data_IF_835055122525
#
_entry.id   IF_835055122525
#
_cell.length_a   1.000
_cell.length_b   1.000
_cell.length_c   1.000
_cell.angle_alpha   90.00
_cell.angle_beta   90.00
_cell.angle_gamma   90.00
#
_symmetry.space_group_name_H-M   'P 1'
#
loop_
_entity.id
_entity.type
_entity.pdbx_description
1 polymer ?
#
# COMPACT_ATOMS: atom_id res chain seq x y z
N UNK A 1 -2.94 -33.04 7.58
CA UNK A 1 -3.28 -31.77 7.94
C UNK A 1 -2.55 -30.40 7.67
N UNK A 2 -1.00 -30.42 8.45
CA UNK A 2 -0.17 -29.58 8.43
C UNK A 2 0.40 -29.07 7.14
N UNK A 3 0.56 -29.88 6.18
CA UNK A 3 1.39 -29.07 4.59
C UNK A 3 0.14 -28.51 4.29
N UNK A 4 -1.54 -28.60 4.21
CA UNK A 4 -2.49 -27.83 3.55
C UNK A 4 -2.62 -26.90 4.17
N UNK A 5 -2.81 -26.68 5.54
CA UNK A 5 -2.70 -25.02 6.33
C UNK A 5 -1.14 -24.48 5.83
N UNK A 6 -0.12 -24.80 5.25
CA UNK A 6 0.85 -24.11 5.15
C UNK A 6 0.98 -23.44 3.75
N UNK A 7 0.82 -24.37 3.24
CA UNK A 7 0.48 -23.76 1.34
C UNK A 7 -1.06 -23.06 1.54
N UNK A 8 -2.04 -23.07 2.30
CA UNK A 8 -3.07 -22.41 1.67
C UNK A 8 -2.72 -20.74 2.48
N UNK A 9 -1.80 -20.83 3.50
CA UNK A 9 -1.27 -19.37 4.21
C UNK A 9 -0.31 -18.66 3.26
N UNK A 10 0.58 -19.20 2.75
CA UNK A 10 1.35 -18.82 1.36
C UNK A 10 0.80 -18.45 0.41
N UNK A 11 -0.60 -18.84 0.11
CA UNK A 11 -1.03 -18.54 -1.14
C UNK A 11 -1.80 -17.48 -0.69
N UNK A 12 -2.67 -17.76 0.34
CA UNK A 12 -3.47 -16.32 0.77
C UNK A 12 -2.45 -15.11 0.72
N UNK A 13 -1.06 -14.93 1.09
CA UNK A 13 -0.55 -13.99 1.75
C UNK A 13 -0.09 -13.42 0.43
N UNK A 14 0.24 -14.36 -0.90
CA UNK A 14 0.41 -13.68 -2.32
C UNK A 14 -0.90 -13.16 -2.89
N UNK A 15 -2.12 -13.63 -2.85
CA UNK A 15 -3.32 -13.03 -3.55
C UNK A 15 -3.48 -11.94 -2.38
N UNK A 16 -2.88 -11.53 -1.56
CA UNK A 16 -3.63 -10.03 -0.74
C UNK A 16 -2.36 -9.21 -1.53
N UNK A 17 -0.96 -10.00 -1.62
CA UNK A 17 0.22 -9.03 -2.25
C UNK A 17 -0.49 -8.58 -3.47
N UNK A 18 -0.78 -9.20 -3.87
CA UNK A 18 -1.15 -8.58 -5.39
C UNK A 18 -2.09 -7.74 -5.64
N UNK A 19 -3.64 -8.43 -4.98
CA UNK A 19 -4.49 -7.45 -5.01
C UNK A 19 -4.61 -6.31 -4.36
N UNK A 20 -3.25 -5.86 -3.08
CA UNK A 20 -3.14 -4.48 -3.03
C UNK A 20 -1.82 -3.76 -3.79
N UNK A 21 -1.13 -4.72 -4.57
CA UNK A 21 -0.20 -3.94 -5.48
C UNK A 21 -1.49 -3.50 -6.82
N UNK A 22 -2.59 -4.40 -7.33
CA UNK A 22 -3.28 -3.63 -8.32
C UNK A 22 -4.48 -2.70 -7.78
N UNK A 23 -4.76 -2.40 -6.13
CA UNK A 23 -5.71 -1.18 -5.90
C UNK A 23 -5.00 -0.09 -5.79
N UNK A 24 -3.45 -0.68 -5.48
CA UNK A 24 -2.44 0.66 -5.41
C UNK A 24 -2.07 1.42 -6.73
N UNK A 25 -1.55 0.71 -7.38
CA UNK A 25 -1.60 1.03 -9.01
C UNK A 25 -2.95 1.77 -9.67
N UNK A 26 -4.09 1.44 -9.73
CA UNK A 26 -5.21 1.58 -9.88
C UNK A 26 -5.43 2.89 -9.41
N UNK A 27 -5.08 3.13 -8.16
CA UNK A 27 -5.44 4.92 -7.38
C UNK A 27 -4.39 5.44 -7.67
N UNK A 28 -3.54 5.27 -7.64
CA UNK A 28 -2.06 5.89 -8.38
C UNK A 28 -2.49 6.16 -9.66
N UNK A 29 -2.70 5.49 -10.33
CA UNK A 29 -3.42 5.97 -12.02
C UNK A 29 -4.12 6.79 -12.35
N UNK A 30 -5.01 7.18 -11.36
CA UNK A 30 -6.48 7.86 -11.42
C UNK A 30 -5.67 9.33 -10.99
N UNK A 31 -4.42 9.26 -9.80
CA UNK A 31 -4.18 10.75 -9.69
C UNK A 31 -3.16 11.31 -10.61
N UNK A 32 -2.32 10.62 -10.88
CA UNK A 32 -1.27 11.06 -12.12
C UNK A 32 -1.84 11.51 -13.64
N UNK A 33 -2.95 10.64 -13.60
CA UNK A 33 -3.34 10.37 -15.61
C UNK A 33 -4.76 11.16 -15.65
N UNK A 34 -4.70 12.45 -15.75
CA UNK A 34 -5.69 13.29 -15.74
C UNK A 34 -7.36 13.00 -16.57
N UNK A 35 -7.07 12.61 -17.80
CA UNK A 35 -8.13 11.87 -18.64
C UNK A 35 -9.00 10.72 -17.37
N UNK A 36 -8.51 9.85 -16.52
CA UNK A 36 -8.73 9.01 -15.67
C UNK A 36 -9.37 9.76 -14.70
N UNK A 37 -9.65 11.05 -13.91
CA UNK A 37 -9.69 11.63 -13.16
C UNK A 37 -10.98 12.33 -13.73
N UNK A 38 -11.18 12.47 -14.88
CA UNK A 38 -12.47 13.01 -15.48
C UNK A 38 -13.66 11.89 -15.19
N UNK A 39 -13.34 10.74 -15.49
CA UNK A 39 -13.78 9.26 -15.67
C UNK A 39 -14.54 8.85 -13.95
N UNK A 40 -13.44 8.98 -13.15
CA UNK A 40 -13.77 8.28 -11.78
C UNK A 40 -13.65 9.40 -10.89
N UNK A 41 -15.28 9.14 -10.01
CA UNK A 41 -15.65 9.96 -9.05
C UNK A 41 -14.64 9.63 -8.02
N UNK A 42 -14.88 11.35 -6.74
CA UNK A 42 -13.85 10.86 -5.49
C UNK A 42 -14.33 9.90 -4.72
N UNK A 43 -15.49 9.60 -5.06
CA UNK A 43 -16.41 8.18 -4.08
C UNK A 43 -15.23 6.67 -4.05
N UNK A 44 -14.64 6.94 -5.67
CA UNK A 44 -14.21 5.46 -5.54
C UNK A 44 -12.78 5.78 -5.07
N UNK A 45 -12.02 7.43 -4.70
CA UNK A 45 -10.51 7.56 -4.68
C UNK A 45 -10.89 7.26 -2.46
N UNK A 46 -12.14 7.39 -2.04
CA UNK A 46 -12.21 7.10 -0.62
C UNK A 46 -12.76 5.10 -0.43
N UNK A 47 -13.34 4.76 -1.36
CA UNK A 47 -13.35 3.33 -1.65
C UNK A 47 -12.42 2.50 -1.43
N UNK A 48 -11.36 3.25 -2.57
CA UNK A 48 -9.85 1.77 -2.95
C UNK A 48 -9.34 2.53 -1.71
N UNK A 49 -8.89 3.87 -1.29
CA UNK A 49 -8.29 4.15 0.08
C UNK A 49 -8.18 2.98 1.19
N UNK A 50 -10.09 3.03 1.48
CA UNK A 50 -10.28 2.56 2.76
C UNK A 50 -9.74 0.93 2.47
N UNK A 51 -10.18 0.36 1.11
CA UNK A 51 -9.67 -1.21 0.61
C UNK A 51 -7.80 -0.58 0.93
N UNK A 52 -7.31 -0.06 0.27
CA UNK A 52 -5.53 -0.06 0.80
C UNK A 52 -5.53 -0.48 2.29
N UNK A 53 -5.80 0.43 3.15
CA UNK A 53 -5.85 0.26 4.32
C UNK A 53 -6.01 -0.90 5.26
N UNK A 54 -7.34 -1.74 4.95
CA UNK A 54 -7.79 -2.52 5.17
C UNK A 54 -6.66 -3.83 4.51
N UNK A 55 -6.10 -3.69 3.37
CA UNK A 55 -5.21 -5.15 2.54
C UNK A 55 -4.18 -4.87 3.23
N UNK A 56 -3.52 -3.45 3.56
CA UNK A 56 -2.01 -3.20 4.02
C UNK A 56 -2.34 -3.45 5.51
N UNK A 57 -3.43 -3.25 6.36
CA UNK A 57 -3.13 -3.56 7.59
C UNK A 57 -3.26 -5.57 7.84
N UNK A 58 -3.99 -6.31 7.11
CA UNK A 58 -3.77 -7.48 6.75
C UNK A 58 -2.29 -8.08 6.41
N UNK A 59 -1.85 -7.86 5.35
CA UNK A 59 -0.83 -8.08 4.83
C UNK A 59 0.50 -8.05 5.74
N UNK A 60 0.22 -6.45 6.89
CA UNK A 60 1.25 -6.40 7.70
C UNK A 60 0.78 -7.43 9.03
N UNK A 61 -0.54 -7.72 9.48
CA UNK A 61 -1.18 -8.65 10.26
C UNK A 61 -0.47 -10.05 9.83
N UNK A 62 -0.63 -10.61 8.70
CA UNK A 62 -0.13 -12.16 8.55
C UNK A 62 1.18 -12.42 8.29
N UNK A 63 1.85 -11.21 7.97
CA UNK A 63 3.10 -11.40 7.62
C UNK A 63 3.99 -11.23 9.09
N UNK A 64 3.26 -10.86 10.13
CA UNK A 64 3.48 -10.82 11.47
C UNK A 64 3.44 -12.27 12.14
N UNK A 65 1.83 -12.82 11.53
CA UNK A 65 1.23 -13.96 12.00
C UNK A 65 2.12 -15.59 11.54
N UNK A 66 2.47 -15.26 10.69
CA UNK A 66 3.16 -16.12 9.62
C UNK A 66 4.82 -16.05 9.86
N UNK A 67 5.10 -15.25 10.74
CA UNK A 67 6.74 -15.63 11.35
C UNK A 67 7.67 -15.07 10.48
N UNK A 68 7.26 -14.30 8.96
CA UNK A 68 8.63 -14.46 8.15
C UNK A 68 8.86 -13.75 8.36
N UNK A 69 10.47 -14.43 8.72
CA UNK A 69 11.57 -13.23 9.07
C UNK A 69 12.75 -13.32 7.90
N UNK A 70 13.46 -11.83 8.27
CA UNK A 70 14.63 -11.58 7.27
C UNK A 70 14.01 -10.73 6.62
N UNK A 71 14.89 -10.27 5.14
CA UNK A 71 14.16 -9.22 4.47
C UNK A 71 13.26 -9.27 3.62
N UNK A 72 12.33 -10.23 3.31
CA UNK A 72 10.88 -10.75 2.91
C UNK A 72 9.85 -9.62 3.74
N UNK A 73 10.20 -10.03 5.08
CA UNK A 73 9.00 -9.67 6.05
C UNK A 73 9.49 -8.07 6.10
N UNK A 74 10.59 -7.62 5.71
CA UNK A 74 10.71 -6.12 5.54
C UNK A 74 10.04 -4.98 4.14
N UNK A 75 10.56 -5.88 3.70
CA UNK A 75 9.35 -6.01 2.17
C UNK A 75 8.00 -5.56 2.37
N UNK A 76 7.25 -6.71 3.07
CA UNK A 76 6.12 -6.86 2.89
C UNK A 76 5.00 -5.53 3.73
N UNK A 77 6.44 -5.24 5.17
CA UNK A 77 5.58 -4.72 5.61
C UNK A 77 5.80 -2.89 5.35
N UNK A 78 6.84 -2.96 4.73
CA UNK A 78 6.82 -1.63 3.96
C UNK A 78 6.27 -1.50 2.72
N UNK A 79 5.45 -2.60 2.10
CA UNK A 79 4.43 -2.64 0.89
C UNK A 79 3.06 -2.20 1.53
N UNK A 80 2.87 -2.99 2.64
CA UNK A 80 1.26 -2.82 3.37
C UNK A 80 1.63 -1.19 4.12
N UNK A 81 2.25 -0.69 5.10
CA UNK A 81 2.76 0.66 5.44
C UNK A 81 2.54 1.69 4.56
N UNK A 82 3.15 1.42 3.18
CA UNK A 82 3.25 2.36 2.66
C UNK A 82 1.32 2.41 1.59
N UNK A 83 1.12 1.62 1.43
CA UNK A 83 -0.36 1.70 0.76
C UNK A 83 -1.07 2.05 2.18
N UNK A 84 -1.26 1.89 3.58
CA UNK A 84 -2.34 2.41 4.38
C UNK A 84 -2.19 4.25 4.83
N UNK A 85 -0.60 4.08 4.58
CA UNK A 85 -0.23 5.50 4.82
C UNK A 85 -0.46 6.48 3.71
N UNK A 86 -0.19 5.92 2.59
CA UNK A 86 -0.68 6.97 1.33
C UNK A 86 -2.06 7.31 1.58
N UNK A 87 -2.81 6.78 2.03
CA UNK A 87 -4.48 6.73 2.39
C UNK A 87 -4.95 7.95 3.51
N UNK A 88 -3.83 7.59 4.55
CA UNK A 88 -3.79 7.93 5.72
C UNK A 88 -3.30 9.36 5.50
N UNK A 89 -2.23 9.95 4.91
CA UNK A 89 -1.58 11.38 4.30
C UNK A 89 -2.72 11.94 3.58
N UNK A 90 -3.02 10.99 2.37
CA UNK A 90 -4.15 12.21 1.39
C UNK A 90 -5.33 12.57 2.32
N UNK A 91 -5.78 11.78 3.44
CA UNK A 91 -6.91 11.96 4.06
C UNK A 91 -6.27 12.92 4.91
N UNK A 92 -5.34 13.46 5.71
CA UNK A 92 -4.94 14.19 6.55
C UNK A 92 -4.60 15.11 5.88
N UNK A 93 -3.98 15.59 4.91
CA UNK A 93 -4.42 16.45 3.22
C UNK A 93 -5.44 17.32 3.75
N UNK A 94 -6.29 16.39 3.25
CA UNK A 94 -8.02 17.10 3.35
C UNK A 94 -8.45 17.51 4.27
N UNK A 95 -8.45 16.98 5.89
CA UNK A 95 -8.39 17.79 6.69
C UNK A 95 -7.86 18.63 7.41
N UNK A 96 -6.38 19.19 6.86
CA UNK A 96 -5.47 20.13 7.48
C UNK A 96 -5.70 21.18 6.08
N UNK A 97 -6.33 20.98 4.97
CA UNK A 97 -7.01 22.00 4.01
C UNK A 97 -8.29 22.21 4.34
N UNK A 98 -9.18 21.75 4.75
CA UNK A 98 -10.53 22.17 5.82
C UNK A 98 -10.13 22.99 6.99
N UNK A 99 -9.47 22.72 7.42
CA UNK A 99 -9.06 23.67 8.77
C UNK A 99 -8.10 24.49 8.63
N UNK A 100 -7.29 24.28 7.30
CA UNK A 100 -6.92 26.15 6.92
C UNK A 100 -7.70 27.08 6.55
N UNK A 101 -8.95 26.72 5.98
CA UNK A 101 -10.16 27.23 5.94
C UNK A 101 -11.18 27.92 6.81
N UNK A 102 -11.08 27.17 7.51
CA UNK A 102 -12.07 27.56 8.77
C UNK A 102 -11.20 28.20 9.93
N UNK A 103 -10.01 28.44 9.76
CA UNK A 103 -8.99 28.88 10.71
C UNK A 103 -8.28 29.89 9.81
N UNK A 104 -8.93 30.61 8.54
CA UNK A 104 -8.77 31.47 7.87
C UNK A 104 -8.41 32.58 8.28
N UNK A 105 -8.88 32.85 9.42
CA UNK A 105 -8.70 34.49 10.45
C UNK A 105 -7.99 34.66 11.29
N UNK A 106 -7.18 33.31 11.83
CA UNK A 106 -6.17 33.70 12.68
C UNK A 106 -4.95 33.07 11.81
N UNK A 107 -3.78 34.51 11.29
CA UNK A 107 -2.86 34.41 10.35
C UNK A 107 -1.56 33.11 10.43
N UNK A 108 -1.56 33.02 11.71
CA UNK A 108 -0.51 32.47 11.97
C UNK A 108 -0.70 31.00 11.93
N UNK A 109 -2.06 30.34 12.44
CA UNK A 109 -2.56 29.28 12.72
C UNK A 109 -2.94 28.59 10.94
N UNK A 110 -3.37 29.78 10.35
CA UNK A 110 -4.01 29.88 8.59
C UNK A 110 -2.40 28.88 7.92
N UNK A 111 -1.21 29.55 8.29
CA UNK A 111 -0.06 29.78 7.90
C UNK A 111 0.66 27.66 8.31
N UNK A 112 0.38 27.47 9.20
CA UNK A 112 0.53 26.48 9.93
C UNK A 112 -0.09 25.24 9.00
N UNK A 113 -1.53 25.43 9.52
CA UNK A 113 -2.63 24.50 8.80
C UNK A 113 -1.79 24.34 7.56
N UNK A 114 -2.21 25.37 6.42
CA UNK A 114 -1.39 25.08 5.08
C UNK A 114 -0.24 24.34 4.63
N UNK A 115 0.77 24.71 5.91
CA UNK A 115 2.26 24.02 5.48
C UNK A 115 1.64 22.61 5.87
N UNK A 116 1.36 22.15 6.40
CA UNK A 116 0.54 20.69 7.28
C UNK A 116 0.37 19.76 5.75
N UNK A 117 -0.70 20.94 5.62
CA UNK A 117 -2.00 20.27 4.29
C UNK A 117 -0.59 19.90 3.36
N UNK A 118 0.43 20.57 3.11
CA UNK A 118 1.18 20.17 1.84
C UNK A 118 2.21 18.84 2.22
N UNK A 119 3.00 19.52 3.42
CA UNK A 119 3.78 18.07 3.92
C UNK A 119 3.00 17.00 3.51
N UNK A 120 1.80 16.79 4.11
CA UNK A 120 1.14 15.55 4.18
C UNK A 120 0.92 15.13 2.52
N UNK A 121 0.48 16.14 1.83
CA UNK A 121 0.64 15.67 0.25
C UNK A 121 1.70 15.21 0.07
N UNK A 122 2.97 15.91 0.01
CA UNK A 122 4.10 15.42 -0.93
C UNK A 122 4.51 13.97 -0.26
N UNK A 123 4.04 13.68 0.90
CA UNK A 123 4.56 12.47 1.89
C UNK A 123 3.58 11.71 0.87
N UNK A 124 2.06 11.89 0.70
CA UNK A 124 1.20 11.16 0.06
C UNK A 124 1.59 10.58 -1.73
N UNK A 125 2.12 11.61 -2.11
CA UNK A 125 2.25 11.24 -3.72
C UNK A 125 4.01 11.04 -3.83
N UNK A 126 5.05 11.54 -3.02
CA UNK A 126 6.35 10.98 -3.15
C UNK A 126 6.41 10.02 -2.83
N UNK A 127 6.43 10.26 -0.94
CA UNK A 127 7.15 8.95 -0.14
C UNK A 127 6.22 7.48 -0.29
N UNK A 128 5.12 7.61 -0.22
CA UNK A 128 4.24 6.36 0.02
C UNK A 128 4.45 5.55 -1.39
N UNK A 129 4.28 6.32 -2.70
CA UNK A 129 4.42 5.59 -3.74
C UNK A 129 6.06 4.78 -4.23
N UNK A 130 7.29 5.69 -3.51
CA UNK A 130 8.64 5.24 -3.76
C UNK A 130 8.53 4.00 -2.77
N UNK A 131 7.87 4.16 -1.39
CA UNK A 131 8.00 3.03 -0.61
C UNK A 131 7.47 2.14 -0.39
N UNK A 132 6.10 1.93 -1.04
CA UNK A 132 5.78 1.12 -1.96
C UNK A 132 6.01 0.20 -3.03
N UNK A 133 6.90 0.74 -4.04
CA UNK A 133 7.48 0.51 -5.58
C UNK A 133 8.42 -0.50 -4.69
N UNK A 134 9.51 -0.12 -3.90
CA UNK A 134 10.47 -0.50 -3.26
C UNK A 134 10.46 -1.95 -2.47
N UNK A 135 8.88 -1.74 -1.37
CA UNK A 135 8.34 -3.16 -1.44
C UNK A 135 7.74 -3.82 -1.98
N UNK A 136 7.10 -3.35 -3.24
CA UNK A 136 6.95 -4.55 -4.17
C UNK A 136 7.52 -5.19 -5.02
N UNK A 137 9.12 -4.66 -5.46
CA UNK A 137 9.96 -4.63 -6.37
C UNK A 137 11.03 -5.98 -5.32
N UNK A 138 11.22 -5.56 -4.00
CA UNK A 138 11.66 -6.29 -3.08
C UNK A 138 11.14 -8.10 -2.71
N UNK A 139 9.62 -7.72 -2.44
CA UNK A 139 9.14 -9.44 -2.38
C UNK A 139 8.79 -10.12 -3.54
N UNK A 140 8.61 -9.25 -4.72
CA UNK A 140 8.88 -9.83 -5.75
C UNK A 140 10.51 -10.59 -6.33
N UNK A 141 11.43 -9.83 -6.40
CA UNK A 141 12.79 -10.40 -6.43
C UNK A 141 13.36 -11.59 -5.44
N UNK A 142 12.48 -11.32 -4.59
CA UNK A 142 12.67 -13.00 -3.09
C UNK A 142 11.48 -13.86 -3.61
N UNK A 143 10.61 -13.71 -4.28
CA UNK A 143 9.47 -14.89 -4.76
C UNK A 143 10.41 -15.10 -5.80
N UNK A 144 10.72 -14.78 -6.54
CA UNK A 144 10.95 -15.40 -7.73
C UNK A 144 12.61 -15.78 -7.59
N UNK A 145 13.91 -15.46 -6.87
CA UNK A 145 14.79 -16.10 -6.18
C UNK A 145 14.38 -17.76 -5.57
N UNK A 146 13.35 -17.76 -4.50
CA UNK A 146 12.76 -18.54 -4.11
C UNK A 146 11.95 -19.73 -5.09
N UNK A 147 11.65 -19.59 -6.11
CA UNK A 147 11.01 -19.97 -6.73
C UNK A 147 12.31 -20.63 -7.97
N UNK A 148 13.28 -19.73 -8.00
CA UNK A 148 14.76 -20.56 -8.59
C UNK A 148 15.27 -21.42 -7.92
N UNK A 149 15.70 -21.58 -7.21
CA UNK A 149 15.99 -22.43 -5.91
C UNK A 149 15.37 -23.83 -5.80
N UNK A 150 14.06 -23.55 -5.47
CA UNK A 150 13.32 -24.77 -5.70
C UNK A 150 12.39 -24.66 -7.07
N UNK A 151 12.82 -24.76 -7.95
CA UNK A 151 12.36 -26.00 -9.42
C UNK A 151 11.14 -26.83 -8.78
N UNK A 152 9.93 -26.17 -9.00
CA UNK A 152 9.19 -27.02 -9.09
C UNK A 152 9.12 -28.76 -8.89
N UNK A 153 9.52 -29.41 -8.58
CA UNK A 153 9.90 -31.19 -9.13
C UNK A 153 9.43 -31.44 -9.81
N UNK A 154 9.97 -31.03 -10.93
CA UNK A 154 9.67 -32.68 -12.13
C UNK A 154 10.24 -33.80 -12.55
N UNK A 155 9.24 -34.42 -11.33
CA UNK A 155 9.14 -35.85 -12.07
C UNK A 155 9.02 -36.43 -10.52
N UNK A 156 7.65 -36.95 -10.86
CA UNK A 156 7.36 -38.30 -11.21
C UNK A 156 6.12 -39.26 -12.13
N UNK A 157 5.82 -38.68 -13.30
CA UNK A 157 5.10 -40.01 -13.39
C UNK A 157 5.99 -41.08 -13.58
N UNK A 158 5.55 -42.51 -13.59
CA UNK A 158 4.03 -42.99 -14.70
C UNK A 158 3.34 -43.21 -13.88
#
# INVERSE_FOLDING_TARGET
MGWVETSQKENTLTIIFYLLAAVFVSAISIIFIPPFRGIVSGTFMIISGVILVILGSILIGLTLVQKIEGKLQKFLILTGVSAAGFFAFAFLHNIFYALAQVTSHISVLNYLMKSFEVIFFLIAIFACPLGFLVGVIGTLVIFYKKRKILPKDSSNKP
#
